data_IF_182500273025
#
_entry.id   IF_182500273025
#
_cell.length_a   1.000
_cell.length_b   1.000
_cell.length_c   1.000
_cell.angle_alpha   90.00
_cell.angle_beta   90.00
_cell.angle_gamma   90.00
#
_symmetry.space_group_name_H-M   'P 1'
#
loop_
_entity.id
_entity.type
_entity.pdbx_description
1 polymer ?
#
# COMPACT_ATOMS: atom_id res chain seq x y z
N UNK A 1 46.98 -47.62 13.99
CA UNK A 1 45.40 -48.11 13.65
C UNK A 1 44.87 -46.72 13.09
N UNK A 2 44.68 -47.22 11.44
CA UNK A 2 44.14 -46.71 10.45
C UNK A 2 43.15 -45.11 10.74
N UNK A 3 43.24 -44.20 10.16
CA UNK A 3 42.97 -43.51 8.64
C UNK A 3 41.17 -44.12 8.45
N UNK A 4 40.58 -43.26 8.55
CA UNK A 4 39.51 -43.12 6.74
C UNK A 4 38.34 -42.13 7.14
N UNK A 5 38.22 -41.29 6.64
CA UNK A 5 36.89 -40.35 5.77
C UNK A 5 35.94 -40.42 6.38
N UNK A 6 35.66 -39.16 6.07
CA UNK A 6 34.27 -38.26 5.35
C UNK A 6 32.96 -38.85 4.89
N UNK A 7 32.12 -37.60 4.86
CA UNK A 7 30.90 -37.51 3.90
C UNK A 7 29.58 -38.33 4.66
N UNK A 8 28.75 -37.47 4.98
CA UNK A 8 27.42 -37.48 4.85
C UNK A 8 26.42 -37.45 5.76
N UNK A 9 25.46 -36.08 5.59
CA UNK A 9 24.21 -35.69 6.06
C UNK A 9 23.37 -36.44 6.63
N UNK A 10 22.51 -35.35 7.91
CA UNK A 10 21.34 -35.17 7.74
C UNK A 10 20.97 -34.58 9.28
N UNK A 11 20.96 -33.68 9.83
CA UNK A 11 19.96 -33.14 10.23
C UNK A 11 19.23 -33.19 11.81
N UNK A 12 19.30 -32.69 12.84
CA UNK A 12 18.62 -32.16 13.92
C UNK A 12 18.99 -32.20 15.43
N UNK A 13 19.51 -31.39 16.05
CA UNK A 13 18.45 -30.33 16.32
C UNK A 13 18.91 -28.92 16.92
N UNK A 14 18.09 -27.82 16.47
CA UNK A 14 17.62 -26.83 16.74
C UNK A 14 18.07 -26.14 18.29
N UNK A 15 19.10 -26.16 18.35
CA UNK A 15 19.08 -25.41 20.00
C UNK A 15 19.37 -23.87 19.53
N UNK A 16 18.15 -22.66 19.09
CA UNK A 16 18.68 -21.21 19.33
C UNK A 16 18.99 -21.09 20.84
N UNK A 17 19.97 -20.38 20.91
CA UNK A 17 20.01 -19.79 22.01
C UNK A 17 19.84 -17.88 21.95
N UNK A 18 18.35 -18.03 22.03
CA UNK A 18 17.88 -16.82 22.49
C UNK A 18 19.09 -15.99 23.26
N UNK A 19 19.16 -14.96 22.48
CA UNK A 19 20.09 -13.93 23.73
C UNK A 19 19.03 -12.87 24.66
N UNK A 20 19.38 -13.20 26.27
CA UNK A 20 18.72 -12.65 27.22
C UNK A 20 18.67 -11.38 26.47
N UNK A 21 16.83 -11.31 26.60
CA UNK A 21 16.52 -9.68 26.69
C UNK A 21 16.70 -9.35 28.25
N UNK A 22 17.37 -7.84 28.37
CA UNK A 22 17.99 -7.40 29.42
C UNK A 22 16.26 -7.20 29.90
N UNK A 23 15.73 -7.66 30.70
CA UNK A 23 14.41 -7.21 31.72
C UNK A 23 14.58 -6.58 33.16
N UNK A 24 15.25 -5.29 32.46
CA UNK A 24 14.72 -4.12 33.26
C UNK A 24 14.61 -2.56 33.03
N UNK A 25 14.32 -2.36 31.80
CA UNK A 25 14.02 -1.19 31.28
C UNK A 25 12.63 -0.78 30.84
N UNK A 26 11.97 0.45 30.75
CA UNK A 26 10.36 0.56 30.28
C UNK A 26 10.74 0.85 29.06
N UNK A 27 10.71 0.42 28.22
CA UNK A 27 9.95 0.93 26.71
C UNK A 27 10.88 1.21 25.24
N UNK A 28 11.53 0.57 25.20
CA UNK A 28 12.87 0.84 23.90
C UNK A 28 11.86 0.03 22.52
N UNK A 29 11.33 1.28 21.85
CA UNK A 29 10.65 0.54 20.41
C UNK A 29 11.22 0.99 19.28
N UNK A 30 11.51 -0.10 18.51
CA UNK A 30 12.49 -0.06 17.39
C UNK A 30 11.60 0.88 16.16
N UNK A 31 13.01 1.86 15.81
CA UNK A 31 12.10 3.11 14.70
C UNK A 31 11.81 2.57 13.51
N UNK A 32 10.93 2.39 12.81
CA UNK A 32 11.11 1.77 11.59
C UNK A 32 10.96 2.50 10.16
N UNK A 33 10.79 3.58 10.21
CA UNK A 33 11.55 4.46 9.57
C UNK A 33 10.79 6.48 9.72
N UNK A 34 12.12 7.32 9.33
CA UNK A 34 11.97 8.81 9.47
C UNK A 34 10.94 9.02 8.59
N UNK A 35 9.94 10.32 9.24
CA UNK A 35 9.03 10.86 8.36
C UNK A 35 9.21 12.67 8.56
N UNK A 36 9.27 13.13 7.58
CA UNK A 36 9.14 14.79 7.34
C UNK A 36 7.59 15.65 8.16
N UNK A 37 7.60 16.57 8.73
CA UNK A 37 6.48 17.25 8.85
C UNK A 37 6.25 18.21 8.00
N UNK A 38 4.82 17.96 7.29
CA UNK A 38 4.68 19.10 6.38
C UNK A 38 3.58 20.00 6.84
N UNK A 39 2.99 20.32 8.05
CA UNK A 39 2.15 21.18 8.46
C UNK A 39 2.82 22.10 8.88
N UNK A 40 2.70 23.40 9.19
CA UNK A 40 3.38 24.49 9.90
C UNK A 40 3.37 24.51 10.97
N UNK A 41 2.21 23.66 11.79
CA UNK A 41 2.66 23.10 13.20
C UNK A 41 2.01 21.83 13.16
N UNK A 42 2.33 21.17 13.64
CA UNK A 42 1.54 19.62 14.40
C UNK A 42 1.54 19.46 15.43
N UNK A 43 0.33 18.97 16.28
CA UNK A 43 0.30 18.69 17.42
C UNK A 43 0.97 17.10 17.84
N UNK A 44 1.76 16.82 18.66
CA UNK A 44 2.06 15.69 19.77
C UNK A 44 1.21 15.31 20.71
N UNK A 45 0.53 14.48 20.96
CA UNK A 45 -0.50 13.68 21.26
C UNK A 45 0.07 12.61 22.31
N UNK A 46 -1.05 12.68 23.72
CA UNK A 46 -0.71 11.51 24.65
C UNK A 46 -0.74 10.43 24.12
N UNK A 47 -2.03 9.92 22.95
CA UNK A 47 -3.06 9.12 22.20
C UNK A 47 -3.41 9.09 20.60
N UNK A 48 -3.61 8.34 20.56
CA UNK A 48 -4.12 8.36 18.70
C UNK A 48 -5.08 8.77 18.90
N UNK A 49 -5.77 10.06 19.26
CA UNK A 49 -7.26 10.82 19.31
C UNK A 49 -7.07 11.78 18.84
N UNK A 50 -8.14 12.72 18.02
CA UNK A 50 -8.05 14.24 18.60
C UNK A 50 -8.38 15.08 20.31
N UNK A 51 -9.20 13.92 20.65
CA UNK A 51 -9.51 14.49 22.56
C UNK A 51 -8.10 14.26 23.50
N UNK A 52 -6.89 13.85 22.76
CA UNK A 52 -6.14 13.37 23.58
C UNK A 52 -5.51 14.63 23.59
N UNK A 53 -4.88 14.62 25.20
CA UNK A 53 -3.43 15.59 25.69
C UNK A 53 -2.60 16.18 24.78
N UNK A 54 -2.62 17.28 24.17
CA UNK A 54 -1.49 17.66 23.48
C UNK A 54 0.15 18.24 24.63
N UNK A 55 0.87 17.30 24.39
CA UNK A 55 2.09 17.05 24.61
C UNK A 55 3.02 17.92 24.66
N UNK A 56 3.09 18.25 23.25
CA UNK A 56 4.41 18.71 22.39
C UNK A 56 3.33 19.46 21.41
N UNK A 57 4.99 20.39 20.06
CA UNK A 57 4.36 20.43 18.69
C UNK A 57 5.51 20.68 17.97
N UNK A 58 5.15 19.75 16.97
CA UNK A 58 6.28 19.62 15.57
C UNK A 58 6.10 20.85 14.86
N UNK A 59 7.32 21.54 13.98
CA UNK A 59 7.05 22.31 12.93
C UNK A 59 7.02 22.32 11.60
N UNK A 60 6.73 22.49 10.80
CA UNK A 60 7.22 21.96 9.35
C UNK A 60 8.86 22.39 8.94
N UNK A 61 8.71 20.81 8.56
CA UNK A 61 10.30 19.97 7.85
C UNK A 61 11.31 19.08 8.98
N UNK A 62 10.35 19.63 10.57
CA UNK A 62 11.34 18.60 11.55
C UNK A 62 10.79 17.05 11.14
N UNK A 63 12.17 16.69 11.16
CA UNK A 63 12.16 15.09 11.33
C UNK A 63 11.90 14.30 12.25
N UNK A 64 10.96 13.44 12.35
CA UNK A 64 10.56 12.21 13.01
C UNK A 64 11.30 10.98 12.79
N UNK A 65 11.27 10.18 14.04
CA UNK A 65 11.41 8.80 14.20
C UNK A 65 10.20 8.07 14.33
N UNK A 66 9.71 7.37 13.14
CA UNK A 66 8.42 6.67 13.60
C UNK A 66 8.38 5.40 14.45
N UNK A 67 7.80 5.03 15.57
CA UNK A 67 7.98 3.44 15.82
C UNK A 67 7.14 2.74 15.91
N UNK A 68 5.85 3.15 15.40
CA UNK A 68 4.59 2.51 15.24
C UNK A 68 3.69 3.14 14.01
N UNK A 69 2.84 2.41 13.59
CA UNK A 69 2.14 2.95 12.37
C UNK A 69 0.80 2.35 12.80
N UNK A 70 0.38 3.16 12.99
CA UNK A 70 -1.35 3.30 13.05
C UNK A 70 -2.20 4.11 11.76
N UNK A 71 -3.19 3.31 11.45
CA UNK A 71 -3.81 4.40 10.26
C UNK A 71 -3.95 5.49 9.82
N UNK A 72 -4.39 6.26 10.87
CA UNK A 72 -4.45 7.56 11.13
C UNK A 72 -3.35 8.68 11.73
N UNK A 73 -2.77 7.80 12.52
CA UNK A 73 -1.44 8.19 13.49
C UNK A 73 -0.20 7.89 13.19
N UNK A 74 0.66 8.10 13.55
CA UNK A 74 1.90 7.41 13.68
C UNK A 74 2.49 7.64 15.27
N UNK A 75 2.51 6.75 15.67
CA UNK A 75 3.77 7.16 17.03
C UNK A 75 4.77 7.32 16.91
N UNK A 76 5.31 8.20 17.37
CA UNK A 76 6.79 9.06 16.91
C UNK A 76 7.92 8.82 18.45
N UNK A 77 9.12 8.83 17.86
CA UNK A 77 9.98 9.27 19.35
C UNK A 77 9.60 10.71 19.13
N UNK A 78 9.46 11.32 20.54
CA UNK A 78 9.36 12.23 21.00
C UNK A 78 10.19 12.78 22.43
N UNK A 79 11.16 13.56 22.63
CA UNK A 79 11.66 13.80 23.91
C UNK A 79 12.15 12.64 24.51
N UNK A 80 12.23 11.84 25.83
CA UNK A 80 12.74 10.95 26.04
C UNK A 80 11.81 9.72 26.01
N UNK A 81 10.57 10.49 25.71
CA UNK A 81 8.88 9.10 25.64
C UNK A 81 8.81 8.99 24.30
N UNK A 82 7.68 8.62 23.72
CA UNK A 82 6.82 8.70 23.11
C UNK A 82 5.42 9.76 22.76
N UNK A 83 5.04 9.92 21.51
CA UNK A 83 3.77 10.91 21.37
C UNK A 83 3.08 10.13 19.78
N UNK A 84 2.07 10.46 19.82
CA UNK A 84 1.29 10.37 18.22
C UNK A 84 0.66 11.77 17.81
N UNK A 85 1.49 11.04 16.31
CA UNK A 85 1.00 12.71 15.43
C UNK A 85 0.24 12.11 14.67
N UNK A 86 -0.50 12.96 13.79
CA UNK A 86 -1.40 12.88 12.75
C UNK A 86 -0.63 12.28 11.40
N UNK A 87 -0.99 11.00 10.88
CA UNK A 87 -0.37 10.33 9.65
C UNK A 87 0.04 11.84 8.68
N UNK A 88 -0.90 12.01 8.30
CA UNK A 88 -1.25 13.04 7.31
C UNK A 88 -0.60 14.43 7.17
N UNK A 89 0.48 14.69 8.36
CA UNK A 89 0.79 15.49 8.16
C UNK A 89 2.83 15.52 8.45
N UNK A 90 2.84 14.03 8.48
CA UNK A 90 4.03 13.37 8.16
C UNK A 90 4.39 12.65 7.01
N UNK A 91 5.04 13.38 5.87
CA UNK A 91 5.95 12.55 4.75
C UNK A 91 6.70 11.24 5.09
N UNK A 92 6.42 10.36 5.45
CA UNK A 92 7.46 9.00 5.19
C UNK A 92 8.36 9.98 4.34
N UNK A 93 9.97 9.44 4.65
CA UNK A 93 11.06 9.31 3.98
C UNK A 93 11.52 8.17 3.62
N UNK A 94 10.46 7.83 2.97
CA UNK A 94 10.67 6.33 1.90
C UNK A 94 11.74 6.47 0.94
N UNK A 95 12.99 5.70 0.66
CA UNK A 95 13.68 6.02 -0.58
C UNK A 95 13.66 4.20 -1.38
N UNK A 96 13.74 4.33 -2.72
CA UNK A 96 14.22 3.25 -2.88
C UNK A 96 15.55 2.91 -4.03
N UNK A 97 16.00 2.45 -4.17
CA UNK A 97 17.31 1.85 -4.03
C UNK A 97 17.90 0.70 -4.92
N UNK A 98 18.78 0.35 -5.99
CA UNK A 98 19.43 -0.66 -6.47
C UNK A 98 20.91 -1.32 -6.03
N UNK A 99 21.30 -2.17 -5.89
CA UNK A 99 22.27 -2.70 -5.28
C UNK A 99 23.25 -2.64 -6.58
N UNK A 100 24.50 -1.63 -6.16
CA UNK A 100 25.08 -2.49 -7.46
C UNK A 100 26.40 -2.84 -6.85
N UNK A 101 26.38 -3.31 -6.23
CA UNK A 101 27.94 -4.73 -5.98
C UNK A 101 27.45 -5.72 -6.30
N UNK A 102 27.85 -6.56 -7.10
CA UNK A 102 27.87 -8.41 -7.07
C UNK A 102 26.62 -8.79 -6.41
N UNK A 103 27.40 -8.98 -4.99
CA UNK A 103 26.71 -9.23 -3.39
C UNK A 103 27.28 -8.03 -2.30
N UNK A 104 26.28 -7.96 -1.57
CA UNK A 104 26.33 -6.71 -0.82
C UNK A 104 25.71 -7.93 0.64
N UNK A 105 26.63 -7.23 1.62
CA UNK A 105 26.52 -7.92 2.71
C UNK A 105 24.82 -6.73 3.21
N UNK A 106 24.14 -7.53 4.09
CA UNK A 106 23.29 -6.39 5.04
C UNK A 106 24.01 -6.98 6.55
N UNK A 107 23.83 -5.77 7.36
CA UNK A 107 24.26 -6.04 8.54
C UNK A 107 23.29 -5.69 9.72
N UNK A 108 23.40 -5.78 10.87
CA UNK A 108 22.69 -6.10 12.09
C UNK A 108 23.04 -4.45 12.36
N UNK A 109 24.06 -3.43 12.64
CA UNK A 109 24.32 -2.11 12.56
C UNK A 109 24.63 -1.52 11.54
N UNK A 110 25.01 0.28 11.55
CA UNK A 110 25.64 0.23 10.63
C UNK A 110 26.87 0.91 10.60
N UNK A 111 28.04 -0.58 11.07
CA UNK A 111 29.27 -0.49 10.50
C UNK A 111 30.11 -1.81 10.23
N UNK A 112 31.16 -1.88 9.51
CA UNK A 112 32.06 -2.94 8.92
C UNK A 112 32.12 -4.19 10.24
N UNK A 113 31.90 -4.01 11.38
CA UNK A 113 32.03 -4.99 12.32
C UNK A 113 31.06 -6.15 12.94
N UNK A 114 29.85 -5.58 12.74
CA UNK A 114 28.64 -6.10 13.21
C UNK A 114 27.95 -7.00 12.36
N UNK A 115 27.49 -7.64 12.97
CA UNK A 115 27.16 -9.27 12.13
C UNK A 115 26.72 -9.14 10.96
N UNK A 116 26.71 -10.24 9.81
CA UNK A 116 26.10 -10.19 8.67
C UNK A 116 24.89 -11.07 8.89
N UNK A 117 23.47 -11.08 8.43
CA UNK A 117 22.59 -10.93 8.66
C UNK A 117 21.67 -11.47 7.31
N UNK A 118 22.76 -11.24 6.68
CA UNK A 118 21.96 -11.61 5.07
C UNK A 118 22.88 -11.13 3.76
N UNK A 119 22.40 -10.78 2.18
CA UNK A 119 22.97 -10.67 1.75
C UNK A 119 22.50 -10.47 0.28
N UNK A 120 22.71 -9.13 -0.51
CA UNK A 120 21.86 -8.93 -1.23
C UNK A 120 22.79 -8.69 -2.73
N UNK A 121 21.91 -9.24 -4.16
CA UNK A 121 22.48 -9.27 -5.39
C UNK A 121 22.19 -8.47 -5.92
N UNK A 122 23.28 -7.85 -7.04
CA UNK A 122 23.45 -6.79 -7.77
C UNK A 122 21.73 -6.72 -8.39
N UNK A 123 21.50 -5.10 -8.76
CA UNK A 123 20.20 -4.89 -8.92
C UNK A 123 19.41 -5.54 -8.54
N UNK A 124 19.40 -6.06 -7.24
CA UNK A 124 18.07 -6.07 -6.26
C UNK A 124 17.50 -4.86 -5.49
N UNK A 125 16.82 -4.57 -5.96
CA UNK A 125 15.65 -3.13 -5.07
C UNK A 125 15.78 -3.47 -3.73
N UNK A 126 15.79 -2.52 -2.98
CA UNK A 126 16.11 -2.22 -1.59
C UNK A 126 14.90 -0.85 -1.18
N UNK A 127 14.45 -1.50 -0.09
CA UNK A 127 13.78 -0.09 0.62
C UNK A 127 14.45 0.81 1.47
N UNK A 128 15.02 1.79 1.61
CA UNK A 128 15.70 2.51 2.91
C UNK A 128 14.57 3.63 3.50
N UNK A 129 14.57 3.10 4.61
CA UNK A 129 13.85 3.94 5.74
C UNK A 129 14.37 5.00 6.30
N UNK A 130 15.97 4.78 6.42
CA UNK A 130 16.73 5.85 7.35
C UNK A 130 18.14 5.86 6.47
N UNK A 131 18.97 7.06 6.79
CA UNK A 131 20.20 7.10 6.38
C UNK A 131 21.28 7.33 7.63
N UNK A 132 22.26 7.16 7.88
CA UNK A 132 22.86 7.32 8.99
C UNK A 132 24.48 7.36 8.57
N UNK A 133 25.17 8.41 8.76
CA UNK A 133 26.61 8.24 8.35
C UNK A 133 27.28 7.19 7.06
N UNK A 134 26.54 7.50 6.24
CA UNK A 134 27.43 6.95 4.92
C UNK A 134 26.28 5.05 4.90
N UNK A 135 25.64 4.50 5.97
CA UNK A 135 24.98 3.61 5.80
C UNK A 135 23.54 4.04 5.67
N UNK A 136 23.12 2.84 5.07
CA UNK A 136 21.37 3.13 4.25
C UNK A 136 20.59 1.93 5.51
N UNK A 137 19.82 2.25 6.40
CA UNK A 137 19.02 1.18 6.96
C UNK A 137 17.72 1.00 6.36
N UNK A 138 17.52 -0.44 5.69
CA UNK A 138 16.72 -0.86 4.90
C UNK A 138 15.65 -2.05 5.68
N UNK A 139 14.55 -1.77 5.14
CA UNK A 139 13.63 -3.30 5.05
C UNK A 139 14.21 -4.62 4.78
N UNK A 140 14.32 -5.05 5.96
CA UNK A 140 15.32 -7.02 5.24
C UNK A 140 14.47 -8.23 6.06
N UNK A 141 13.90 -8.49 5.00
CA UNK A 141 12.65 -9.82 5.48
C UNK A 141 11.80 -8.81 6.51
N UNK A 142 11.53 -9.78 7.97
CA UNK A 142 10.54 -8.78 8.55
C UNK A 142 11.21 -7.85 9.29
N UNK A 143 12.05 -7.40 9.74
CA UNK A 143 12.81 -6.58 10.58
C UNK A 143 13.85 -5.98 9.35
N UNK A 144 14.93 -4.65 9.84
CA UNK A 144 15.70 -4.00 9.85
C UNK A 144 17.25 -4.35 9.50
N UNK A 145 18.03 -4.04 8.02
CA UNK A 145 19.39 -4.45 8.44
C UNK A 145 20.13 -3.11 8.27
N UNK A 146 21.52 -2.90 7.78
CA UNK A 146 22.22 -1.76 7.68
C UNK A 146 23.06 -2.18 6.10
N UNK A 147 23.23 -1.34 5.16
CA UNK A 147 23.94 -1.74 4.25
C UNK A 147 24.64 -0.26 3.78
N UNK A 148 26.21 -0.43 3.36
CA UNK A 148 26.46 0.86 3.31
C UNK A 148 25.97 1.33 1.68
N UNK A 149 25.63 2.72 1.43
CA UNK A 149 25.36 3.86 0.87
C UNK A 149 26.17 4.13 -0.59
N UNK A 150 27.59 3.46 -0.12
CA UNK A 150 28.22 3.67 -1.37
C UNK A 150 27.98 2.76 -2.46
N UNK A 151 27.33 1.20 -2.03
CA UNK A 151 26.94 0.37 -3.06
C UNK A 151 25.42 0.17 -3.61
N UNK A 152 24.92 1.86 -2.93
CA UNK A 152 23.11 1.66 -3.54
C UNK A 152 23.38 2.79 -4.70
N UNK A 153 22.53 2.54 -5.63
CA UNK A 153 22.09 3.48 -6.23
C UNK A 153 21.03 3.92 -5.93
N UNK A 154 20.85 4.84 -5.83
CA UNK A 154 19.29 5.98 -5.15
C UNK A 154 18.74 6.58 -5.97
N UNK A 155 19.67 6.93 -7.47
CA UNK A 155 19.17 7.56 -8.30
C UNK A 155 18.93 6.75 -9.15
N UNK A 156 19.21 5.82 -9.49
CA UNK A 156 18.78 4.35 -10.24
C UNK A 156 16.97 4.83 -10.70
N UNK A 157 16.90 5.24 -11.79
CA UNK A 157 15.55 5.01 -12.65
C UNK A 157 15.32 3.83 -12.75
N UNK A 158 14.55 3.16 -12.63
CA UNK A 158 13.85 1.75 -13.20
C UNK A 158 14.41 1.16 -14.44
N UNK A 159 15.66 0.48 -14.79
CA UNK A 159 15.70 -0.10 -15.85
C UNK A 159 15.01 -0.89 -16.34
N UNK A 160 13.80 -0.83 -16.77
CA UNK A 160 12.71 -1.44 -16.78
C UNK A 160 11.43 -1.08 -16.64
N UNK A 161 10.48 -0.77 -17.17
CA UNK A 161 9.13 -0.46 -17.42
C UNK A 161 9.30 1.08 -16.49
N UNK A 162 9.05 2.53 -16.93
CA UNK A 162 8.98 3.60 -16.42
C UNK A 162 7.33 3.66 -16.17
N UNK A 163 7.11 3.36 -14.53
CA UNK A 163 5.84 2.72 -14.25
C UNK A 163 5.48 4.83 -13.64
N UNK A 164 4.51 4.93 -13.62
CA UNK A 164 3.61 6.30 -13.93
C UNK A 164 3.85 6.87 -12.48
N UNK A 165 3.53 6.08 -11.64
CA UNK A 165 3.85 7.14 -9.90
C UNK A 165 5.22 7.79 -10.11
N UNK A 166 6.31 7.37 -10.28
CA UNK A 166 7.30 7.90 -10.53
C UNK A 166 7.94 9.36 -11.83
N UNK A 167 6.67 9.42 -12.20
CA UNK A 167 6.64 10.42 -13.58
C UNK A 167 6.52 12.11 -12.77
N UNK A 168 7.03 12.83 -12.96
CA UNK A 168 7.21 13.99 -11.92
C UNK A 168 6.22 14.95 -12.82
N UNK A 169 6.27 14.61 -13.87
CA UNK A 169 5.01 15.79 -14.65
C UNK A 169 4.13 15.65 -14.87
N UNK A 170 3.71 13.95 -14.70
CA UNK A 170 2.18 13.56 -14.83
C UNK A 170 1.95 13.75 -13.23
N UNK A 171 2.98 14.08 -12.17
CA UNK A 171 2.15 14.18 -11.11
C UNK A 171 2.30 15.79 -10.64
N UNK A 172 2.36 16.32 -11.87
CA UNK A 172 2.05 17.76 -12.09
C UNK A 172 0.58 18.06 -12.29
N UNK A 173 0.71 17.17 -13.63
CA UNK A 173 -0.39 17.17 -14.92
C UNK A 173 -1.84 17.97 -13.80
N UNK A 174 -2.47 19.03 -14.31
CA UNK A 174 -3.69 19.53 -13.46
C UNK A 174 -4.96 17.85 -13.80
N UNK A 175 -5.57 18.04 -12.97
CA UNK A 175 -6.63 16.14 -12.86
C UNK A 175 -7.84 17.09 -13.61
N UNK A 176 -8.58 18.15 -13.43
CA UNK A 176 -9.60 18.29 -14.32
C UNK A 176 -9.06 18.97 -15.39
N UNK A 177 -9.97 18.30 -16.32
CA UNK A 177 -10.50 19.06 -17.53
C UNK A 177 -11.04 20.51 -17.90
N UNK A 178 -9.78 21.28 -18.72
CA UNK A 178 -10.41 22.53 -18.95
C UNK A 178 -11.85 23.19 -19.37
N UNK A 179 -12.56 21.66 -20.12
CA UNK A 179 -14.03 21.83 -20.30
C UNK A 179 -14.46 21.04 -19.57
N UNK A 180 -15.15 21.43 -18.15
CA UNK A 180 -16.17 20.38 -17.82
C UNK A 180 -17.68 20.69 -18.29
N UNK A 181 -17.88 18.98 -17.84
CA UNK A 181 -19.42 18.46 -18.58
C UNK A 181 -20.49 18.84 -17.47
N UNK A 182 -21.44 19.24 -17.90
CA UNK A 182 -22.86 19.77 -17.29
C UNK A 182 -22.98 18.39 -16.54
N UNK A 183 -23.52 18.43 -15.33
CA UNK A 183 -24.11 17.73 -14.84
C UNK A 183 -25.58 16.96 -14.40
N UNK A 184 -25.65 16.59 -15.59
CA UNK A 184 -27.28 16.27 -15.77
C UNK A 184 -27.63 14.66 -15.94
N UNK A 185 -28.75 14.24 -16.43
CA UNK A 185 -29.36 12.86 -16.59
C UNK A 185 -29.29 12.27 -15.30
N UNK A 186 -29.54 10.49 -15.81
CA UNK A 186 -29.62 9.49 -14.68
C UNK A 186 -28.61 9.49 -13.58
N UNK A 187 -28.68 9.06 -12.58
CA UNK A 187 -27.54 8.37 -11.74
C UNK A 187 -25.62 8.09 -12.35
N UNK A 188 -26.41 7.03 -13.66
CA UNK A 188 -24.99 6.33 -14.29
C UNK A 188 -24.67 7.90 -14.56
N UNK A 189 -24.87 8.55 -15.54
CA UNK A 189 -24.52 9.63 -16.26
C UNK A 189 -24.03 10.59 -15.40
N UNK A 190 -24.84 10.76 -14.88
CA UNK A 190 -23.90 11.87 -12.78
C UNK A 190 -22.59 11.61 -12.42
N UNK A 191 -22.39 10.35 -12.20
CA UNK A 191 -21.80 9.66 -11.79
C UNK A 191 -20.51 9.94 -12.78
N UNK A 192 -20.81 9.58 -14.09
CA UNK A 192 -19.88 9.40 -15.15
C UNK A 192 -19.09 10.95 -15.68
N UNK A 193 -20.19 11.59 -15.79
CA UNK A 193 -19.50 12.90 -15.92
C UNK A 193 -19.25 14.11 -14.48
N UNK A 194 -19.11 13.26 -13.75
CA UNK A 194 -18.58 14.29 -12.11
C UNK A 194 -16.85 13.48 -12.00
N UNK A 195 -16.80 12.37 -12.71
CA UNK A 195 -15.82 11.73 -12.61
C UNK A 195 -14.82 12.19 -13.89
N UNK A 196 -15.58 12.34 -15.05
CA UNK A 196 -14.57 13.20 -16.46
C UNK A 196 -14.26 14.96 -15.45
N UNK A 197 -15.11 15.31 -14.79
CA UNK A 197 -15.07 16.59 -14.53
C UNK A 197 -13.85 16.43 -13.15
N UNK A 198 -13.53 15.42 -12.44
CA UNK A 198 -12.99 15.26 -11.50
C UNK A 198 -11.36 15.31 -12.32
N UNK A 199 -11.38 14.22 -13.09
CA UNK A 199 -10.24 13.64 -13.46
C UNK A 199 -9.84 13.27 -14.75
N UNK A 200 -10.63 14.05 -15.52
CA UNK A 200 -10.42 13.92 -16.79
C UNK A 200 -9.32 14.59 -17.67
N UNK A 201 -8.65 15.53 -17.66
CA UNK A 201 -7.47 16.03 -17.94
C UNK A 201 -6.13 14.70 -17.89
N UNK A 202 -6.26 14.19 -16.42
CA UNK A 202 -4.97 12.89 -16.69
C UNK A 202 -5.65 11.56 -17.48
N UNK A 203 -6.87 11.70 -17.33
CA UNK A 203 -7.44 10.48 -17.61
C UNK A 203 -7.56 10.23 -19.56
N UNK A 204 -7.56 11.20 -19.70
CA UNK A 204 -6.98 11.73 -21.64
C UNK A 204 -5.50 11.81 -21.75
N UNK A 205 -4.65 12.32 -21.08
CA UNK A 205 -3.39 12.12 -21.00
C UNK A 205 -2.81 10.61 -20.99
N UNK A 206 -3.65 10.02 -20.14
CA UNK A 206 -2.92 8.50 -19.86
C UNK A 206 -3.23 7.56 -20.79
N UNK A 207 -5.18 8.05 -21.34
CA UNK A 207 -6.02 7.28 -22.39
C UNK A 207 -5.07 7.28 -23.85
N UNK A 208 -4.25 8.78 -24.30
CA UNK A 208 -3.98 8.75 -25.55
C UNK A 208 -2.33 7.90 -25.57
N UNK A 209 -1.77 7.88 -24.52
CA UNK A 209 -0.67 6.82 -24.42
C UNK A 209 -1.20 5.35 -24.77
N UNK A 210 -2.01 4.90 -24.21
CA UNK A 210 -2.47 3.47 -24.56
C UNK A 210 -3.16 3.02 -25.63
N UNK A 211 -3.52 4.48 -26.59
CA UNK A 211 -4.41 4.22 -27.36
C UNK A 211 -5.76 3.90 -26.94
N UNK A 212 -6.38 4.10 -25.88
CA UNK A 212 -7.58 3.52 -25.31
C UNK A 212 -8.69 4.97 -25.41
N UNK A 213 -9.72 4.85 -25.28
CA UNK A 213 -10.51 6.03 -25.08
C UNK A 213 -10.75 6.82 -24.08
N UNK A 214 -11.26 7.77 -23.43
CA UNK A 214 -11.07 8.15 -21.89
C UNK A 214 -12.30 7.80 -21.54
N UNK A 215 -13.67 7.44 -21.91
CA UNK A 215 -14.64 7.25 -21.48
C UNK A 215 -14.83 5.51 -20.64
N UNK A 216 -13.85 4.46 -21.63
CA UNK A 216 -13.28 3.30 -20.87
C UNK A 216 -12.41 3.41 -19.74
N UNK A 217 -11.45 4.34 -19.59
CA UNK A 217 -11.07 4.76 -18.17
C UNK A 217 -11.94 5.41 -17.38
N UNK A 218 -12.84 6.00 -17.60
CA UNK A 218 -13.63 6.85 -16.87
C UNK A 218 -15.08 5.34 -16.51
N UNK A 219 -15.24 4.79 -17.47
CA UNK A 219 -16.16 3.75 -16.79
C UNK A 219 -15.83 2.12 -15.61
N UNK A 220 -14.66 1.78 -15.87
CA UNK A 220 -14.17 1.37 -15.05
C UNK A 220 -13.82 1.67 -13.43
N UNK A 221 -13.46 2.88 -12.97
CA UNK A 221 -13.22 3.95 -12.55
C UNK A 221 -14.46 3.87 -11.70
N UNK A 222 -15.54 4.29 -12.79
CA UNK A 222 -16.94 4.51 -11.78
C UNK A 222 -17.33 3.13 -11.88
N UNK A 223 -17.24 2.08 -12.49
CA UNK A 223 -17.90 0.90 -11.85
C UNK A 223 -17.04 0.09 -10.73
N UNK A 224 -16.07 0.54 -10.45
CA UNK A 224 -15.40 0.03 -9.01
C UNK A 224 -15.34 0.72 -8.03
N UNK A 225 -15.81 1.91 -8.14
CA UNK A 225 -15.68 2.92 -6.51
C UNK A 225 -16.75 4.27 -7.30
N UNK A 226 -17.98 4.27 -8.25
CA UNK A 226 -18.41 5.58 -8.10
C UNK A 226 -17.74 6.76 -8.78
N UNK A 227 -16.74 6.67 -9.14
CA UNK A 227 -15.52 7.81 -8.98
C UNK A 227 -15.25 8.08 -8.21
N UNK A 228 -14.99 7.63 -6.58
CA UNK A 228 -14.83 8.13 -5.39
C UNK A 228 -13.31 7.22 -5.23
N UNK A 229 -12.69 7.68 -4.85
CA UNK A 229 -11.27 7.17 -4.51
C UNK A 229 -10.66 7.62 -2.72
N UNK A 230 -11.51 8.62 -2.77
CA UNK A 230 -11.35 8.72 -0.76
C UNK A 230 -13.17 8.93 -0.36
N UNK A 231 -13.21 8.33 0.64
CA UNK A 231 -14.21 9.34 1.55
C UNK A 231 -13.86 9.88 2.82
N UNK A 232 -14.04 11.19 2.45
CA UNK A 232 -13.59 12.23 3.06
C UNK A 232 -12.06 12.41 2.81
N UNK A 233 -10.83 12.08 3.71
CA UNK A 233 -9.61 11.96 3.35
C UNK A 233 -8.75 10.68 3.63
N UNK A 234 -9.40 9.46 3.65
CA UNK A 234 -9.27 8.39 3.85
C UNK A 234 -9.25 7.60 2.31
N UNK A 235 -8.47 6.90 1.85
CA UNK A 235 -9.07 5.92 0.53
C UNK A 235 -9.61 4.66 0.78
N UNK A 236 -10.61 5.10 0.01
CA UNK A 236 -11.79 3.64 0.17
C UNK A 236 -10.77 2.32 -0.19
N UNK A 237 -11.49 1.61 0.99
CA UNK A 237 -10.82 0.52 0.95
C UNK A 237 -11.88 -0.64 1.06
N UNK A 238 -11.29 -1.97 0.78
CA UNK A 238 -12.55 -3.01 1.43
C UNK A 238 -11.46 -4.08 1.83
N UNK A 239 -11.38 -4.43 2.89
CA UNK A 239 -10.53 -5.60 3.68
C UNK A 239 -11.03 -7.20 3.47
N UNK A 240 -10.53 -7.58 3.25
CA UNK A 240 -10.80 -9.22 2.55
C UNK A 240 -10.31 -9.88 3.61
N UNK A 241 -11.42 -10.55 4.85
CA UNK A 241 -10.83 -11.35 5.88
C UNK A 241 -10.35 -12.60 5.25
N UNK A 242 -10.96 -13.15 4.79
CA UNK A 242 -10.66 -14.75 3.32
C UNK A 242 -9.29 -14.59 3.04
N UNK A 243 -8.47 -12.79 2.75
CA UNK A 243 -7.38 -12.81 2.19
C UNK A 243 -5.91 -12.65 3.37
N UNK A 244 -6.72 -12.16 3.86
CA UNK A 244 -5.57 -11.61 5.21
C UNK A 244 -5.31 -13.34 6.19
N UNK A 245 -6.64 -14.15 6.01
CA UNK A 245 -6.33 -15.41 6.69
C UNK A 245 -5.36 -16.48 5.71
N UNK A 246 -5.50 -16.13 4.74
CA UNK A 246 -4.51 -17.09 3.47
C UNK A 246 -3.02 -16.61 3.77
N UNK A 247 -2.88 -14.99 4.19
CA UNK A 247 -1.44 -14.49 4.38
C UNK A 247 -0.89 -14.75 5.46
N UNK A 248 -1.92 -14.21 6.56
CA UNK A 248 -1.55 -14.06 8.03
C UNK A 248 -2.32 -15.60 9.03
N UNK A 249 -3.91 -15.84 8.45
CA UNK A 249 -4.54 -15.95 9.83
C UNK A 249 -3.96 -17.63 9.70
N UNK A 250 -3.59 -18.41 8.60
CA UNK A 250 -3.11 -19.83 8.08
C UNK A 250 -2.67 -20.05 9.25
N UNK A 251 -0.96 -19.82 9.85
CA UNK A 251 -0.51 -19.29 10.52
C UNK A 251 -0.96 -19.17 12.11
N UNK A 252 -1.37 -18.30 12.00
CA UNK A 252 -1.92 -17.66 13.57
C UNK A 252 -3.41 -18.22 13.93
N UNK A 253 -4.03 -19.09 13.37
CA UNK A 253 -5.68 -19.45 13.06
C UNK A 253 -5.89 -19.54 14.68
N UNK A 254 -5.98 -19.59 15.74
CA UNK A 254 -6.08 -18.96 16.91
C UNK A 254 -7.04 -17.76 16.88
N UNK A 255 -5.89 -16.59 16.76
CA UNK A 255 -5.96 -15.33 17.08
C UNK A 255 -6.82 -14.92 15.88
N UNK A 256 -6.85 -15.25 14.30
CA UNK A 256 -7.52 -14.81 13.34
C UNK A 256 -8.98 -15.41 13.87
N UNK A 257 -9.63 -16.88 14.63
CA UNK A 257 -10.53 -17.21 14.47
C UNK A 257 -11.33 -16.32 15.76
N UNK A 258 -10.52 -15.47 16.43
CA UNK A 258 -11.42 -14.75 17.86
C UNK A 258 -11.44 -13.20 17.46
N UNK A 259 -10.85 -13.21 16.38
CA UNK A 259 -11.22 -11.69 15.64
C UNK A 259 -11.92 -11.39 14.27
N UNK A 260 -11.52 -12.72 13.51
CA UNK A 260 -12.20 -12.81 12.13
C UNK A 260 -13.11 -13.90 11.38
N UNK A 261 -13.79 -13.75 11.00
CA UNK A 261 -14.51 -14.74 10.34
C UNK A 261 -15.09 -14.43 8.77
N UNK A 262 -15.61 -15.15 7.88
CA UNK A 262 -16.12 -15.36 6.55
C UNK A 262 -16.70 -16.33 6.43
N UNK A 263 -17.84 -16.46 5.11
CA UNK A 263 -18.94 -17.23 5.17
C UNK A 263 -18.46 -18.88 4.77
N UNK A 264 -18.86 -20.36 5.03
CA UNK A 264 -18.17 -21.19 5.13
C UNK A 264 -18.16 -21.70 3.51
N UNK A 265 -19.32 -21.16 2.46
CA UNK A 265 -19.60 -21.55 1.59
C UNK A 265 -18.62 -20.67 0.49
N UNK A 266 -18.83 -19.82 -0.04
CA UNK A 266 -18.21 -18.53 -0.75
C UNK A 266 -17.35 -17.62 0.26
N UNK A 267 -16.41 -18.18 0.26
CA UNK A 267 -14.92 -17.55 1.17
C UNK A 267 -15.03 -15.92 1.23
N UNK A 268 -15.10 -15.25 0.36
CA UNK A 268 -15.69 -13.68 -0.39
C UNK A 268 -16.62 -13.23 0.22
N UNK A 269 -17.98 -13.55 1.06
CA UNK A 269 -18.85 -13.24 1.89
C UNK A 269 -18.93 -13.45 3.07
N UNK A 270 -19.87 -12.82 3.87
CA UNK A 270 -19.89 -13.03 5.37
C UNK A 270 -18.72 -12.70 6.05
N UNK A 271 -17.98 -11.89 5.62
CA UNK A 271 -16.98 -11.03 6.39
C UNK A 271 -17.69 -10.45 7.66
N UNK A 272 -16.63 -11.31 8.90
CA UNK A 272 -17.32 -10.54 9.99
C UNK A 272 -16.10 -9.99 10.99
N UNK A 273 -16.31 -9.43 11.94
CA UNK A 273 -14.89 -8.58 12.22
C UNK A 273 -15.87 -8.34 14.05
N UNK A 274 -14.62 -8.57 14.91
CA UNK A 274 -14.45 -8.04 16.38
C UNK A 274 -13.25 -7.71 16.41
N UNK A 275 -13.26 -7.16 17.84
CA UNK A 275 -11.95 -6.18 18.39
C UNK A 275 -11.77 -6.68 19.58
N UNK A 276 -12.88 -6.68 20.69
CA UNK A 276 -13.01 -7.80 21.86
C UNK A 276 -13.74 -9.41 21.16
N UNK A 277 -12.78 -10.73 21.51
CA UNK A 277 -13.10 -11.56 21.56
C UNK A 277 -13.99 -12.17 22.06
N UNK A 278 -14.42 -11.76 23.32
CA UNK A 278 -15.97 -11.93 23.57
C UNK A 278 -17.40 -10.73 23.50
N UNK A 279 -16.71 -10.15 22.76
CA UNK A 279 -17.66 -8.84 21.77
C UNK A 279 -18.60 -9.61 20.96
N UNK A 280 -19.65 -9.15 20.03
CA UNK A 280 -20.56 -9.19 18.95
C UNK A 280 -19.78 -9.32 17.79
N UNK A 281 -20.11 -9.98 16.55
CA UNK A 281 -19.82 -10.22 15.46
C UNK A 281 -20.16 -8.55 14.65
N UNK A 282 -19.50 -7.78 14.51
CA UNK A 282 -20.22 -7.10 13.07
C UNK A 282 -19.87 -7.29 12.01
N UNK A 283 -20.56 -6.77 11.05
CA UNK A 283 -20.27 -6.58 9.33
C UNK A 283 -19.68 -5.34 9.53
N UNK A 284 -18.63 -5.21 8.62
CA UNK A 284 -18.27 -3.87 8.27
C UNK A 284 -17.88 -3.24 6.65
N UNK A 285 -18.44 -4.66 5.89
CA UNK A 285 -18.64 -4.02 4.05
C UNK A 285 -19.81 -3.14 3.85
N UNK A 286 -19.16 -1.93 3.18
CA UNK A 286 -20.43 -1.07 2.44
C UNK A 286 -20.18 0.01 3.81
N UNK A 287 -19.07 0.06 5.02
CA UNK A 287 -19.15 1.15 5.67
C UNK A 287 -17.68 1.72 6.11
N UNK A 288 -17.05 2.71 5.22
CA UNK A 288 -15.45 3.06 5.51
C UNK A 288 -14.75 3.35 6.70
N UNK A 289 -15.35 4.08 7.69
CA UNK A 289 -15.11 3.99 9.13
C UNK A 289 -14.75 1.97 9.55
N UNK A 290 -15.18 1.33 9.29
CA UNK A 290 -15.31 0.28 9.90
C UNK A 290 -14.64 -0.82 8.82
N UNK A 291 -14.72 -0.67 7.70
CA UNK A 291 -13.14 -0.80 7.28
C UNK A 291 -11.91 -0.70 7.26
N UNK A 292 -12.26 0.63 7.62
CA UNK A 292 -10.71 1.45 8.00
C UNK A 292 -10.28 0.78 9.96
N UNK A 293 -11.21 0.56 10.40
CA UNK A 293 -11.35 -0.30 11.58
C UNK A 293 -10.21 -1.15 12.11
N UNK A 294 -11.40 -2.31 11.03
CA UNK A 294 -10.61 -3.60 10.92
C UNK A 294 -9.60 -3.37 10.05
N UNK A 295 -8.92 -2.58 9.07
CA UNK A 295 -7.46 -2.09 8.77
C UNK A 295 -6.67 -2.22 9.90
N UNK A 296 -6.99 -1.31 10.81
CA UNK A 296 -6.17 -0.50 11.66
C UNK A 296 -5.61 -1.88 12.79
N UNK A 297 -6.89 -2.53 12.92
CA UNK A 297 -6.58 -3.71 14.01
C UNK A 297 -5.83 -5.11 12.89
N UNK A 298 -5.58 -5.13 11.92
CA UNK A 298 -5.22 -6.45 11.17
C UNK A 298 -3.30 -5.81 11.08
N UNK A 299 -3.75 -4.92 11.13
CA UNK A 299 -1.80 -3.95 10.84
C UNK A 299 -1.20 -4.28 11.96
N UNK A 300 -2.08 -4.41 13.37
CA UNK A 300 -1.73 -4.36 14.46
C UNK A 300 -0.65 -5.67 14.70
N UNK A 301 -1.42 -6.58 14.07
CA UNK A 301 -0.99 -8.20 13.93
C UNK A 301 0.02 -8.31 12.87
N UNK A 302 0.04 -7.84 11.49
CA UNK A 302 1.14 -7.08 10.67
C UNK A 302 0.70 -6.32 9.58
N UNK A 303 1.26 -5.37 9.32
CA UNK A 303 1.11 -4.60 8.40
C UNK A 303 0.92 -5.01 7.02
N UNK A 304 2.18 -5.56 6.79
CA UNK A 304 2.29 -6.15 5.28
C UNK A 304 1.16 -6.56 4.71
N UNK A 305 0.63 -7.73 5.79
CA UNK A 305 -0.22 -8.90 4.95
C UNK A 305 -1.56 -8.17 5.56
N UNK A 306 -1.77 -7.52 5.98
CA UNK A 306 -3.21 -6.29 6.55
C UNK A 306 -2.79 -5.82 4.88
N UNK A 307 -2.14 -4.67 4.51
CA UNK A 307 -2.32 -4.17 3.23
C UNK A 307 -2.16 -5.15 2.62
N UNK A 308 -1.93 -5.92 2.22
CA UNK A 308 -1.99 -7.03 1.18
C UNK A 308 -3.57 -7.90 1.10
N UNK A 309 -4.00 -7.50 1.97
CA UNK A 309 -5.64 -7.95 1.79
C UNK A 309 -6.45 -7.13 2.04
N UNK A 310 -6.43 -5.77 1.49
CA UNK A 310 -7.42 -4.48 0.95
C UNK A 310 -7.42 -4.39 -0.42
N UNK A 311 -8.49 -4.06 -0.63
CA UNK A 311 -8.68 -3.64 -2.36
C UNK A 311 -8.60 -2.24 -2.18
N UNK A 312 -7.74 -1.13 -2.88
CA UNK A 312 -7.79 0.40 -2.57
C UNK A 312 -8.26 1.04 -3.55
N UNK A 313 -8.83 2.46 -3.27
CA UNK A 313 -9.31 3.77 -4.32
C UNK A 313 -10.28 3.56 -5.79
N UNK A 314 -9.94 4.56 -6.13
CA UNK A 314 -10.36 4.74 -7.45
C UNK A 314 -10.85 3.10 -8.17
N UNK A 315 -9.23 2.39 -8.45
CA UNK A 315 -9.45 0.99 -9.49
C UNK A 315 -9.69 -0.26 -8.87
N UNK A 316 -10.10 0.07 -7.02
CA UNK A 316 -10.27 -1.15 -6.34
C UNK A 316 -8.86 -1.92 -6.58
N UNK A 317 -7.73 -1.81 -6.54
CA UNK A 317 -6.75 -2.73 -7.03
C UNK A 317 -6.31 -3.52 -5.20
N UNK A 318 -5.92 -4.53 -5.65
CA UNK A 318 -5.63 -5.60 -4.34
C UNK A 318 -4.11 -4.89 -4.25
N UNK A 319 -4.01 -4.76 -2.72
CA UNK A 319 -2.66 -4.41 -2.26
C UNK A 319 -1.42 -5.66 -2.64
N UNK A 320 -2.21 -7.07 -3.03
CA UNK A 320 -1.09 -7.99 -3.34
C UNK A 320 -0.56 -7.88 -4.46
N UNK A 321 -1.08 -6.80 -5.33
CA UNK A 321 -0.69 -6.77 -6.73
C UNK A 321 0.10 -5.03 -6.98
N UNK A 322 0.83 -4.48 -5.69
CA UNK A 322 1.83 -3.77 -5.75
C UNK A 322 2.85 -3.95 -6.55
N UNK A 323 3.36 -5.09 -6.91
CA UNK A 323 4.33 -5.27 -7.85
C UNK A 323 4.33 -5.51 -9.20
N UNK A 324 3.03 -5.89 -9.93
CA UNK A 324 2.65 -5.77 -11.02
C UNK A 324 2.72 -4.39 -11.28
N UNK A 325 2.34 -3.28 -10.28
CA UNK A 325 1.79 -1.87 -10.38
C UNK A 325 3.31 -1.02 -10.17
N UNK A 326 4.41 -1.54 -10.01
CA UNK A 326 5.83 -0.74 -9.80
C UNK A 326 6.23 -1.27 -8.38
N UNK A 327 5.42 -1.10 -7.55
CA UNK A 327 5.85 -1.06 -5.94
C UNK A 327 6.29 -2.37 -5.51
N UNK A 328 7.58 -2.33 -5.12
CA UNK A 328 8.22 -2.94 -4.12
C UNK A 328 7.94 -3.07 -2.99
N UNK A 329 7.37 -1.93 -2.03
CA UNK A 329 6.93 -2.30 -0.86
C UNK A 329 5.15 -2.23 -1.34
N UNK A 330 4.27 -2.97 -0.82
CA UNK A 330 2.86 -2.54 -0.46
C UNK A 330 2.46 -1.57 0.57
N UNK A 331 3.64 -1.41 1.63
CA UNK A 331 3.68 0.17 2.16
C UNK A 331 3.48 1.67 1.79
N UNK A 332 4.69 1.44 0.70
CA UNK A 332 5.11 2.36 -0.77
C UNK A 332 3.61 2.91 -1.06
N UNK A 333 3.41 1.59 -1.91
CA UNK A 333 1.73 1.84 -2.42
C UNK A 333 0.80 2.49 -1.51
N UNK A 334 0.55 1.90 -0.54
CA UNK A 334 -0.44 2.43 0.55
C UNK A 334 -0.05 3.94 0.53
N UNK A 335 1.01 4.51 1.00
CA UNK A 335 1.37 5.76 1.34
C UNK A 335 0.85 6.94 0.17
N UNK A 336 1.51 6.41 -1.03
CA UNK A 336 1.38 7.24 -1.95
C UNK A 336 -0.52 7.11 -2.61
N UNK A 337 -1.64 6.15 -2.10
CA UNK A 337 -2.49 6.21 -2.38
C UNK A 337 -2.71 6.68 -1.79
N UNK A 338 -3.24 7.00 -0.21
CA UNK A 338 -2.92 7.96 0.73
C UNK A 338 -3.16 9.33 0.41
N UNK A 339 -1.49 9.53 -0.72
CA UNK A 339 -1.10 11.19 -0.54
C UNK A 339 -2.05 11.65 -1.84
N UNK A 340 -2.04 11.50 -2.81
CA UNK A 340 -2.99 11.42 -3.91
C UNK A 340 -3.92 10.76 -4.49
N UNK A 341 -5.07 11.25 -5.34
CA UNK A 341 -5.99 10.50 -6.32
C UNK A 341 -5.38 10.15 -7.54
N UNK A 342 -4.15 10.65 -7.86
CA UNK A 342 -3.63 11.02 -9.02
C UNK A 342 -3.08 9.32 -9.20
N UNK A 343 -2.26 8.91 -8.01
CA UNK A 343 -1.69 7.44 -7.57
C UNK A 343 -2.74 6.31 -8.00
N UNK A 344 -3.93 6.23 -7.63
CA UNK A 344 -4.80 5.63 -8.02
C UNK A 344 -5.01 5.42 -9.21
N UNK A 345 -5.57 6.78 -9.74
CA UNK A 345 -5.14 6.46 -11.98
C UNK A 345 -3.92 6.19 -12.01
N UNK A 346 -2.28 6.47 -11.84
CA UNK A 346 -1.45 6.09 -11.97
C UNK A 346 -1.34 3.96 -11.91
N UNK A 347 -1.85 3.76 -10.62
CA UNK A 347 -1.88 2.67 -10.78
C UNK A 347 -2.84 1.80 -11.66
N UNK A 348 -3.99 2.32 -11.66
CA UNK A 348 -4.77 1.74 -12.53
C UNK A 348 -4.33 1.17 -14.10
N UNK A 349 -3.75 2.52 -14.66
CA UNK A 349 -2.68 2.41 -15.78
C UNK A 349 -2.06 1.38 -16.15
N UNK A 350 -1.03 0.88 -14.71
CA UNK A 350 0.14 0.33 -14.88
C UNK A 350 -0.01 -1.15 -14.17
N UNK A 351 -1.52 -0.98 -13.87
CA UNK A 351 -2.36 -2.77 -13.78
C UNK A 351 -2.97 -3.13 -15.37
N UNK A 352 -3.09 -2.43 -16.19
CA UNK A 352 -3.80 -2.63 -17.37
C UNK A 352 -2.24 -3.65 -18.28
N UNK A 353 -2.76 -4.39 -18.41
CA UNK A 353 -2.11 -5.51 -19.41
C UNK A 353 -2.28 -5.14 -20.95
N UNK A 354 -1.27 -5.75 -21.56
CA UNK A 354 -1.59 -5.77 -23.28
C UNK A 354 -3.15 -6.40 -23.62
N UNK A 355 -3.46 -7.56 -23.13
CA UNK A 355 -4.76 -8.05 -23.28
C UNK A 355 -5.87 -7.04 -22.65
N UNK A 356 -5.76 -6.66 -21.58
CA UNK A 356 -6.93 -5.90 -21.27
C UNK A 356 -6.76 -4.90 -21.93
N UNK A 357 -6.07 -4.03 -22.19
CA UNK A 357 -5.62 -3.03 -23.16
C UNK A 357 -6.70 -2.85 -24.48
N UNK A 358 -5.97 -4.20 -25.37
CA UNK A 358 -6.54 -4.99 -26.51
C UNK A 358 -8.32 -5.18 -26.32
N UNK A 359 -9.04 -4.96 -25.39
CA UNK A 359 -10.21 -5.55 -24.75
C UNK A 359 -10.91 -3.67 -24.19
N UNK A 360 -10.17 -2.83 -23.89
CA UNK A 360 -10.59 -1.66 -24.09
C UNK A 360 -11.00 -0.79 -24.78
N UNK A 361 -9.85 -1.34 -25.65
CA UNK A 361 -9.57 -0.40 -27.33
C UNK A 361 -11.19 -1.13 -28.25
N UNK A 362 -11.19 -2.67 -27.80
CA UNK A 362 -12.46 -3.07 -29.07
C UNK A 362 -13.38 -3.26 -27.63
N UNK A 363 -14.15 -2.25 -26.94
CA UNK A 363 -15.15 -2.09 -26.22
C UNK A 363 -15.28 -3.52 -25.73
N UNK A 364 -14.43 -4.14 -26.05
CA UNK A 364 -14.79 -6.01 -25.18
C UNK A 364 -15.35 -6.25 -23.81
N UNK A 365 -15.82 -5.50 -23.03
CA UNK A 365 -15.90 -5.17 -21.67
C UNK A 365 -15.85 -6.21 -20.48
N UNK A 366 -16.92 -7.50 -21.58
CA UNK A 366 -17.34 -8.63 -21.16
C UNK A 366 -15.60 -9.75 -20.44
N UNK A 367 -15.00 -9.40 -21.75
CA UNK A 367 -13.35 -9.96 -21.90
C UNK A 367 -12.50 -9.22 -20.62
N UNK A 368 -12.91 -8.04 -20.73
CA UNK A 368 -12.17 -7.03 -19.95
C UNK A 368 -12.64 -7.42 -18.53
N UNK A 369 -13.70 -7.63 -18.26
CA UNK A 369 -14.15 -7.87 -16.69
C UNK A 369 -13.49 -8.79 -16.25
N UNK A 370 -13.65 -10.07 -16.89
CA UNK A 370 -13.04 -11.08 -16.75
C UNK A 370 -11.56 -11.69 -16.61
N UNK A 371 -10.91 -10.44 -16.89
CA UNK A 371 -9.16 -10.49 -16.45
C UNK A 371 -9.32 -9.15 -15.33
N UNK A 372 -10.06 -8.22 -15.25
CA UNK A 372 -10.19 -7.66 -13.72
C UNK A 372 -11.05 -7.69 -12.55
N UNK A 373 -11.96 -8.43 -12.79
CA UNK A 373 -13.15 -8.70 -11.51
C UNK A 373 -12.92 -10.49 -11.26
N UNK A 374 -12.40 -11.35 -12.89
CA UNK A 374 -12.23 -12.84 -12.82
C UNK A 374 -13.37 -13.14 -12.99
N UNK A 375 -13.40 -14.37 -13.72
CA UNK A 375 -14.59 -15.22 -14.43
C UNK A 375 -15.79 -15.18 -13.64
N UNK A 376 -15.99 -15.51 -12.48
CA UNK A 376 -17.35 -15.57 -12.02
C UNK A 376 -18.14 -14.44 -11.84
N UNK A 377 -17.82 -13.30 -12.44
CA UNK A 377 -18.99 -12.11 -12.68
C UNK A 377 -18.82 -11.68 -13.64
N UNK A 378 -18.17 -11.91 -14.79
CA UNK A 378 -17.39 -11.38 -15.77
C UNK A 378 -19.07 -10.63 -16.81
N UNK A 379 -19.87 -11.04 -16.92
CA UNK A 379 -20.49 -10.71 -17.76
C UNK A 379 -21.48 -9.83 -17.10
N UNK A 380 -21.94 -9.99 -15.65
CA UNK A 380 -22.36 -8.94 -14.67
C UNK A 380 -21.36 -7.61 -15.05
N UNK A 381 -20.35 -7.33 -14.39
CA UNK A 381 -19.50 -6.30 -14.54
C UNK A 381 -19.15 -5.43 -16.00
N UNK A 382 -19.23 -6.77 -16.88
CA UNK A 382 -18.91 -6.21 -18.15
C UNK A 382 -20.38 -5.39 -19.09
N UNK A 383 -21.55 -6.01 -18.30
CA UNK A 383 -22.80 -5.15 -18.51
C UNK A 383 -22.81 -4.02 -18.02
N UNK A 384 -22.18 -3.56 -17.07
CA UNK A 384 -21.96 -2.24 -16.36
C UNK A 384 -21.02 -1.42 -16.63
N UNK A 385 -19.60 -2.00 -17.55
CA UNK A 385 -19.05 -1.29 -17.85
C UNK A 385 -19.83 -0.36 -19.22
N UNK A 386 -20.23 -1.38 -19.84
CA UNK A 386 -20.93 -0.53 -21.37
C UNK A 386 -22.26 -0.02 -20.53
N UNK A 387 -22.58 -0.12 -19.62
CA UNK A 387 -23.74 1.59 -19.13
C UNK A 387 -23.02 1.99 -18.98
N UNK A 388 -21.97 2.25 -18.28
CA UNK A 388 -20.89 3.30 -18.14
C UNK A 388 -20.13 4.12 -18.88
N UNK A 389 -19.90 3.30 -20.19
CA UNK A 389 -19.64 3.76 -21.08
C UNK A 389 -20.11 4.81 -22.21
N UNK A 390 -21.07 3.52 -22.30
CA UNK A 390 -22.50 4.69 -23.18
C UNK A 390 -23.32 6.05 -22.37
N UNK A 391 -22.41 5.86 -21.17
CA UNK A 391 -23.21 7.23 -20.72
C UNK A 391 -22.59 8.12 -20.66
N UNK A 392 -21.13 8.27 -21.34
CA UNK A 392 -20.38 9.44 -21.50
C UNK A 392 -20.95 9.71 -22.84
N UNK A 393 -20.73 11.33 -22.79
CA UNK A 393 -21.00 12.13 -24.35
C UNK A 393 -20.08 11.80 -25.18
N UNK A 394 -20.91 11.43 -26.45
CA UNK A 394 -20.00 11.48 -27.50
C UNK A 394 -19.08 12.69 -28.58
N UNK A 395 -19.52 13.40 -28.30
CA UNK A 395 -19.06 14.80 -28.86
C UNK A 395 -18.70 15.92 -27.96
N UNK A 396 -17.83 15.19 -26.66
CA UNK A 396 -17.11 16.23 -25.42
C UNK A 396 -15.37 16.38 -25.63
N UNK A 397 -14.76 15.13 -26.33
CA UNK A 397 -13.38 15.17 -25.88
C UNK A 397 -12.76 14.36 -27.82
#
# INVERSE_FOLDING_TARGET
MKKTKMLGRLKRMAGWVQQPVDKNMPGEKTVIMKGKVTAKVLNARSDSGLDSEVIGKLKKNDLVEIVTILEDWYEIQFNESFAFASAKFISPLIKSGLVKAKLLNVRSLPNKNSDIIGKLKKDKKIIVVDELDGWLRIKYKESFGYVSAKYIDLKAKKNGKNYLYANEELQKLPLEPEKKLEVVGGRIQKIVRQTYNKYGNLLQALSKQLGIDVASAIAVIAVESGGKGFDDEKVIIRFENHLFYRYWGKENEKVFKEHFKYGSGKKWLGHKFRDDPKGEWANFHGDQEKEHEVLAFARKLDNELALKSISMGLPQILGSNSKIIGYDSIIEMYENFNKDIRFHIFGLFDFLSPRMIKFLKNQEFVNFAKYYNGAGQARRYGKFLQDYYEAFPKNVV
#
